data_IF_244180090043
#
_entry.id   IF_244180090043
#
_cell.length_a   1.000
_cell.length_b   1.000
_cell.length_c   1.000
_cell.angle_alpha   90.00
_cell.angle_beta   90.00
_cell.angle_gamma   90.00
#
_symmetry.space_group_name_H-M   'P 1'
#
loop_
_entity.id
_entity.type
_entity.pdbx_description
1 polymer ?
#
# COMPACT_ATOMS: atom_id res chain seq x y z
N UNK A 1 25.50 -28.74 1.45
CA UNK A 1 24.11 -29.11 1.76
C UNK A 1 22.97 -27.95 2.81
N UNK A 2 23.91 -27.71 3.87
CA UNK A 2 23.27 -26.82 5.00
C UNK A 2 23.43 -25.55 4.70
N UNK A 3 23.76 -24.89 3.51
CA UNK A 3 23.97 -23.33 3.45
C UNK A 3 22.90 -23.51 2.89
N UNK A 4 22.43 -24.14 1.61
CA UNK A 4 21.17 -23.91 1.06
C UNK A 4 20.08 -24.13 1.71
N UNK A 5 19.86 -24.96 2.46
CA UNK A 5 18.66 -24.54 3.31
C UNK A 5 18.87 -23.55 4.44
N UNK A 6 19.77 -23.09 4.99
CA UNK A 6 19.38 -21.56 5.21
C UNK A 6 19.03 -21.02 4.48
N UNK A 7 19.51 -20.84 2.90
CA UNK A 7 19.07 -19.94 2.05
C UNK A 7 17.40 -19.85 1.58
N UNK A 8 16.81 -20.65 1.31
CA UNK A 8 15.69 -21.77 1.26
C UNK A 8 14.53 -20.81 2.48
N UNK A 9 15.31 -21.20 3.47
CA UNK A 9 14.67 -20.78 5.00
C UNK A 9 14.48 -19.12 4.79
N UNK A 10 15.29 -19.11 4.74
CA UNK A 10 15.39 -17.03 4.28
C UNK A 10 14.56 -16.18 3.28
N UNK A 11 14.19 -17.18 2.26
CA UNK A 11 13.73 -16.73 1.13
C UNK A 11 11.99 -16.52 1.76
N UNK A 12 11.74 -17.87 2.21
CA UNK A 12 10.62 -18.04 2.92
C UNK A 12 10.07 -16.82 3.38
N UNK A 13 10.90 -16.72 4.80
CA UNK A 13 10.64 -15.95 5.53
C UNK A 13 10.59 -14.31 5.01
N UNK A 14 11.74 -13.72 4.32
CA UNK A 14 11.17 -12.37 3.31
C UNK A 14 9.82 -12.73 2.29
N UNK A 15 9.83 -13.78 2.12
CA UNK A 15 8.42 -13.83 0.72
C UNK A 15 7.07 -13.95 1.80
N UNK A 16 7.22 -14.07 3.04
CA UNK A 16 6.04 -14.11 3.54
C UNK A 16 6.37 -12.74 4.16
N UNK A 17 7.35 -11.47 4.85
CA UNK A 17 6.97 -10.64 5.03
C UNK A 17 6.44 -9.36 3.94
N UNK A 18 6.98 -9.93 2.99
CA UNK A 18 6.79 -8.91 1.35
C UNK A 18 5.31 -9.03 0.90
N UNK A 19 4.90 -10.76 1.18
CA UNK A 19 3.49 -11.09 0.65
C UNK A 19 2.42 -9.89 1.69
N UNK A 20 2.58 -9.96 2.97
CA UNK A 20 2.01 -9.10 4.16
C UNK A 20 1.95 -7.87 3.74
N UNK A 21 2.91 -7.22 3.15
CA UNK A 21 3.23 -6.02 2.65
C UNK A 21 2.51 -5.24 1.53
N UNK A 22 2.62 -6.15 0.48
CA UNK A 22 2.14 -6.23 -0.52
C UNK A 22 0.11 -6.27 -0.63
N UNK A 23 0.59 -7.31 0.00
CA UNK A 23 -1.32 -7.28 0.21
C UNK A 23 -2.35 -6.15 0.72
N UNK A 24 -1.08 -5.80 2.19
CA UNK A 24 -1.61 -4.54 2.63
C UNK A 24 -2.05 -3.62 1.46
N UNK A 25 -0.82 -3.09 0.85
CA UNK A 25 -1.07 -2.24 0.01
C UNK A 25 -2.16 -2.29 -1.18
N UNK A 26 -2.25 -3.18 -1.82
CA UNK A 26 -3.01 -3.69 -2.22
C UNK A 26 -4.82 -3.55 -1.72
N UNK A 27 -5.01 -3.79 -0.95
CA UNK A 27 -6.19 -3.51 0.39
C UNK A 27 -6.47 -2.21 -0.15
N UNK A 28 -5.24 -1.60 0.49
CA UNK A 28 -5.34 0.16 0.98
C UNK A 28 -5.41 0.99 -0.53
N UNK A 29 -4.64 0.82 -1.20
CA UNK A 29 -4.78 1.95 -2.86
C UNK A 29 -6.21 1.02 -3.26
N UNK A 30 -6.85 0.09 -3.04
CA UNK A 30 -8.24 -0.24 -3.62
C UNK A 30 -9.25 0.21 -2.89
N UNK A 31 -8.80 0.86 -1.50
CA UNK A 31 -10.06 1.38 -0.35
C UNK A 31 -10.74 2.48 -1.07
N UNK A 32 -11.62 2.64 -2.22
CA UNK A 32 -12.67 3.58 -2.78
C UNK A 32 -13.31 3.97 -1.78
N UNK A 33 -14.28 3.30 -0.70
CA UNK A 33 -14.91 3.85 0.35
C UNK A 33 -14.20 5.05 1.06
N UNK A 34 -12.72 4.84 1.33
CA UNK A 34 -11.93 5.97 2.44
C UNK A 34 -11.97 7.23 1.40
N UNK A 35 -11.51 7.27 0.13
CA UNK A 35 -12.02 8.09 -0.79
C UNK A 35 -13.02 8.95 -0.71
N UNK A 36 -14.12 8.21 -0.91
CA UNK A 36 -15.10 8.37 -0.96
C UNK A 36 -16.18 9.16 0.64
N UNK A 37 -15.46 8.80 1.72
CA UNK A 37 -15.57 9.01 2.83
C UNK A 37 -14.87 10.42 3.00
N UNK A 38 -13.64 10.58 2.64
CA UNK A 38 -12.94 12.13 2.37
C UNK A 38 -13.61 13.48 1.46
N UNK A 39 -14.01 12.96 0.30
CA UNK A 39 -15.09 13.57 -0.84
C UNK A 39 -16.10 14.15 -0.54
N UNK A 40 -16.61 13.11 0.24
CA UNK A 40 -18.34 13.73 1.41
C UNK A 40 -17.92 14.81 2.25
N UNK A 41 -17.02 13.94 3.54
CA UNK A 41 -16.44 14.71 4.17
C UNK A 41 -15.56 16.21 4.13
N UNK A 42 -15.30 16.20 3.78
CA UNK A 42 -14.36 17.41 2.79
C UNK A 42 -15.14 18.60 1.81
N UNK A 43 -16.22 17.96 1.65
CA UNK A 43 -16.77 18.51 0.19
C UNK A 43 -15.87 18.73 -0.91
N UNK A 44 -15.24 17.92 -1.49
CA UNK A 44 -13.72 17.72 -2.28
C UNK A 44 -14.72 18.43 -3.75
N UNK A 45 -15.88 17.96 -4.09
CA UNK A 45 -15.70 18.17 -5.37
C UNK A 45 -16.14 19.88 -5.39
N UNK A 46 -16.71 20.51 -4.26
CA UNK A 46 -17.14 21.94 -4.40
C UNK A 46 -15.56 22.66 -4.75
N UNK A 47 -14.59 22.28 -4.06
CA UNK A 47 -13.57 23.01 -4.25
C UNK A 47 -12.60 22.95 -5.57
N UNK A 48 -13.74 22.37 -6.90
CA UNK A 48 -13.26 22.43 -8.15
C UNK A 48 -14.43 22.34 -9.09
N UNK A 49 -15.56 22.56 -8.19
CA UNK A 49 -16.34 23.23 -8.59
C UNK A 49 -17.52 21.45 -9.73
N UNK A 50 -17.20 20.41 -9.07
CA UNK A 50 -17.60 19.40 -9.30
C UNK A 50 -18.71 18.53 -8.35
N UNK A 51 -19.78 17.99 -9.07
CA UNK A 51 -20.93 17.27 -8.32
C UNK A 51 -19.99 15.98 -7.87
N UNK A 52 -19.87 15.59 -6.54
CA UNK A 52 -19.59 14.43 -5.93
C UNK A 52 -19.53 13.21 -7.55
N UNK A 53 -20.66 12.83 -7.71
CA UNK A 53 -20.47 11.69 -8.91
C UNK A 53 -19.21 11.97 -9.93
N UNK A 54 -19.27 12.92 -10.85
CA UNK A 54 -18.01 13.51 -11.56
C UNK A 54 -17.11 13.62 -11.00
N UNK A 55 -16.77 13.85 -9.57
CA UNK A 55 -15.44 13.95 -8.67
C UNK A 55 -15.32 12.23 -8.56
N UNK A 56 -16.23 11.36 -8.29
CA UNK A 56 -15.77 10.21 -8.00
C UNK A 56 -15.55 9.40 -9.39
N UNK A 57 -16.35 9.71 -10.34
CA UNK A 57 -15.84 9.36 -12.41
C UNK A 57 -14.37 9.37 -12.39
N UNK A 58 -13.42 10.64 -12.07
CA UNK A 58 -12.47 10.85 -12.57
C UNK A 58 -11.31 10.33 -11.38
N UNK A 59 -12.05 10.02 -10.33
CA UNK A 59 -11.02 9.03 -9.43
C UNK A 59 -10.93 7.78 -9.59
N UNK A 60 -12.14 7.10 -10.21
CA UNK A 60 -12.04 5.71 -10.96
C UNK A 60 -11.56 5.73 -12.39
N UNK A 61 -11.39 6.57 -13.28
CA UNK A 61 -10.33 6.75 -13.95
C UNK A 61 -9.00 6.71 -13.88
N UNK A 62 -8.49 7.46 -13.08
CA UNK A 62 -7.56 7.72 -11.67
C UNK A 62 -7.19 6.29 -11.42
N UNK A 63 -8.22 5.63 -10.74
CA UNK A 63 -7.68 4.20 -10.26
C UNK A 63 -7.40 2.96 -11.33
N UNK A 64 -8.38 3.02 -12.68
CA UNK A 64 -8.67 2.53 -13.45
C UNK A 64 -7.10 2.62 -14.35
N UNK A 65 -6.18 3.68 -14.24
CA UNK A 65 -5.01 3.21 -15.18
C UNK A 65 -4.26 3.14 -13.84
N UNK A 66 -4.24 3.18 -12.73
CA UNK A 66 -2.94 2.90 -11.54
C UNK A 66 -3.19 1.27 -11.58
N UNK A 67 -4.29 0.73 -11.40
CA UNK A 67 -4.42 -0.79 -11.58
C UNK A 67 -4.16 -1.53 -12.94
N UNK A 68 -4.86 -1.23 -13.90
CA UNK A 68 -4.30 -1.64 -15.02
C UNK A 68 -3.41 -1.77 -16.07
N UNK A 69 -2.76 -2.42 -16.40
CA UNK A 69 -1.62 -2.49 -17.44
C UNK A 69 -1.75 -2.16 -18.84
N UNK A 70 -3.34 -2.55 -19.42
CA UNK A 70 -3.93 -1.98 -20.48
C UNK A 70 -4.79 -0.74 -20.63
N UNK A 71 -4.64 -0.24 -19.60
CA UNK A 71 -4.97 1.18 -19.53
C UNK A 71 -3.77 2.39 -19.33
N UNK A 72 -3.30 2.51 -20.96
CA UNK A 72 -2.31 3.29 -20.99
C UNK A 72 -1.67 4.41 -21.12
N UNK A 73 -2.49 4.83 -20.52
CA UNK A 73 -2.67 6.39 -20.44
C UNK A 73 -3.84 7.42 -19.79
N UNK A 74 -3.22 8.30 -19.33
CA UNK A 74 -3.87 8.63 -17.91
C UNK A 74 -5.11 9.38 -18.56
N UNK A 75 -6.06 9.34 -18.96
CA UNK A 75 -7.36 10.37 -19.27
C UNK A 75 -8.10 10.38 -18.13
N UNK A 76 -8.16 11.45 -17.28
CA UNK A 76 -9.00 12.38 -16.27
C UNK A 76 -10.40 13.71 -17.50
N UNK A 77 -12.06 13.23 -17.12
CA UNK A 77 -13.01 14.07 -17.61
C UNK A 77 -12.76 15.47 -17.25
N UNK A 78 -12.40 15.86 -16.23
CA UNK A 78 -12.62 17.09 -15.59
C UNK A 78 -11.40 17.59 -14.95
N UNK A 79 -10.51 17.36 -15.11
CA UNK A 79 -8.85 17.32 -14.45
C UNK A 79 -7.62 17.35 -15.72
N UNK A 80 -7.23 18.72 -16.03
CA UNK A 80 -5.86 18.51 -16.60
C UNK A 80 -4.90 18.69 -16.17
N UNK A 81 -3.84 17.86 -16.30
CA UNK A 81 -2.36 17.64 -16.01
C UNK A 81 -1.54 17.85 -16.53
N UNK A 82 -0.49 18.91 -15.55
CA UNK A 82 0.48 18.95 -16.66
C UNK A 82 1.68 17.75 -16.89
N UNK A 83 2.64 18.02 -17.96
CA UNK A 83 3.65 16.72 -18.46
C UNK A 83 4.07 16.23 -16.88
N UNK A 84 4.60 16.81 -16.34
CA UNK A 84 5.10 16.38 -14.64
C UNK A 84 4.48 15.76 -13.96
N UNK A 85 2.85 16.24 -13.64
CA UNK A 85 1.83 15.20 -12.93
C UNK A 85 1.73 13.82 -13.72
N UNK A 86 1.72 13.78 -15.28
CA UNK A 86 1.50 12.44 -16.07
C UNK A 86 2.45 11.75 -15.96
N UNK A 87 4.19 12.11 -15.85
CA UNK A 87 4.76 11.49 -15.71
C UNK A 87 5.19 10.68 -13.97
N UNK A 88 5.02 11.38 -12.89
CA UNK A 88 4.84 11.31 -11.63
C UNK A 88 3.67 10.15 -11.91
N UNK A 89 2.51 10.08 -12.31
CA UNK A 89 1.40 9.33 -11.90
C UNK A 89 1.79 8.29 -12.95
N UNK A 90 2.95 7.91 -13.91
CA UNK A 90 3.46 7.00 -14.74
C UNK A 90 4.31 6.30 -13.81
N UNK A 91 5.18 6.59 -12.87
CA UNK A 91 6.10 6.15 -11.98
C UNK A 91 5.03 5.59 -11.02
N UNK A 92 4.18 5.93 -10.36
CA UNK A 92 3.35 5.49 -9.45
C UNK A 92 2.41 4.51 -10.15
N UNK A 93 2.01 3.85 -11.53
CA UNK A 93 1.32 2.96 -11.65
C UNK A 93 2.58 1.87 -12.22
N UNK A 94 3.85 2.33 -12.05
CA UNK A 94 5.19 0.98 -12.14
C UNK A 94 5.34 0.63 -10.80
N UNK A 95 4.71 1.30 -9.43
CA UNK A 95 5.28 0.57 -7.92
C UNK A 95 3.61 -0.29 -8.46
N UNK A 96 2.97 0.28 -8.94
CA UNK A 96 1.68 -1.04 -8.46
C UNK A 96 1.92 -1.87 -9.01
N UNK A 97 2.23 -1.79 -10.47
CA UNK A 97 2.53 -2.89 -11.71
C UNK A 97 3.85 -3.97 -10.61
N UNK A 98 4.43 -3.24 -9.50
CA UNK A 98 5.66 -4.07 -8.90
C UNK A 98 4.95 -4.79 -8.26
N UNK A 99 4.27 -4.18 -6.99
CA UNK A 99 3.53 -4.52 -5.76
C UNK A 99 2.57 -5.30 -6.55
N UNK A 100 1.89 -5.57 -7.41
CA UNK A 100 1.09 -6.81 -7.67
C UNK A 100 1.75 -8.29 -8.03
N UNK A 101 2.82 -7.41 -8.76
CA UNK A 101 3.98 -8.78 -9.35
C UNK A 101 4.67 -9.38 -7.52
N UNK A 102 4.77 -8.41 -7.28
CA UNK A 102 6.01 -9.18 -5.55
C UNK A 102 4.84 -9.73 -5.30
N UNK A 103 3.63 -9.47 -5.17
CA UNK A 103 2.19 -10.08 -4.13
C UNK A 103 1.86 -11.69 -4.96
N UNK A 104 2.02 -11.73 -6.05
CA UNK A 104 1.97 -12.81 -6.98
C UNK A 104 3.00 -13.78 -7.35
N UNK A 105 4.24 -13.67 -6.97
CA UNK A 105 5.34 -14.45 -6.97
C UNK A 105 5.41 -15.10 -5.56
N UNK A 106 5.39 -13.89 -4.64
CA UNK A 106 5.29 -14.47 -2.86
C UNK A 106 4.18 -15.21 -2.38
N UNK A 107 3.04 -14.95 -3.45
CA UNK A 107 2.22 -15.76 -3.16
C UNK A 107 2.03 -17.26 -3.28
N UNK A 108 2.66 -17.70 -4.42
CA UNK A 108 3.32 -19.12 -4.61
C UNK A 108 4.20 -19.79 -3.28
N UNK A 109 5.08 -18.93 -2.90
CA UNK A 109 6.53 -19.23 -2.10
C UNK A 109 5.56 -19.56 -0.80
N UNK A 110 5.25 -18.45 -0.50
CA UNK A 110 3.93 -18.25 1.21
C UNK A 110 3.09 -19.55 1.46
N UNK A 111 2.14 -20.00 -0.23
CA UNK A 111 1.53 -21.11 -0.11
C UNK A 111 2.06 -22.05 0.30
N UNK A 112 3.30 -22.39 -0.09
CA UNK A 112 4.16 -23.84 -0.09
C UNK A 112 4.74 -24.01 1.56
N UNK A 113 5.04 -22.67 1.97
CA UNK A 113 5.69 -22.33 3.17
C UNK A 113 4.59 -23.30 4.25
N UNK A 114 3.54 -22.31 3.87
CA UNK A 114 2.60 -22.35 5.01
C UNK A 114 1.74 -24.04 5.02
N UNK A 115 1.85 -24.72 3.63
CA UNK A 115 1.41 -25.89 3.48
C UNK A 115 2.61 -26.70 4.04
N UNK A 116 3.63 -26.88 4.26
CA UNK A 116 4.74 -27.10 4.87
C UNK A 116 5.04 -27.12 6.49
N UNK A 117 4.75 -25.58 7.08
CA UNK A 117 4.76 -25.51 8.39
C UNK A 117 3.06 -25.82 8.67
N UNK A 118 2.05 -26.44 8.54
CA UNK A 118 1.31 -26.67 8.62
C UNK A 118 1.28 -28.48 8.70
N UNK A 119 1.71 -29.15 7.73
CA UNK A 119 1.74 -30.65 7.95
C UNK A 119 3.05 -30.91 8.94
N UNK A 120 3.93 -30.03 8.94
CA UNK A 120 4.99 -30.86 10.36
C UNK A 120 4.47 -30.20 11.76
N UNK A 121 3.58 -29.68 11.72
CA UNK A 121 2.72 -29.08 13.14
C UNK A 121 4.10 -27.74 13.62
N UNK A 122 4.39 -26.56 12.32
CA UNK A 122 5.92 -25.88 13.10
C UNK A 122 4.93 -24.51 12.94
N UNK A 123 3.53 -24.16 13.01
CA UNK A 123 2.95 -22.95 13.13
C UNK A 123 3.47 -21.85 14.14
N UNK A 124 3.73 -22.50 15.01
CA UNK A 124 4.30 -22.20 16.10
C UNK A 124 5.43 -21.14 15.98
N UNK A 125 6.19 -21.47 14.44
CA UNK A 125 7.14 -20.60 14.41
C UNK A 125 6.90 -19.30 13.95
N UNK A 126 6.10 -18.84 13.54
CA UNK A 126 5.52 -17.79 12.83
C UNK A 126 5.18 -16.80 14.00
N UNK A 127 5.15 -17.30 15.19
CA UNK A 127 4.82 -16.34 16.42
C UNK A 127 6.37 -15.44 16.81
N UNK A 128 7.20 -15.77 17.42
CA UNK A 128 8.34 -15.16 17.35
C UNK A 128 8.72 -14.09 16.18
N UNK A 129 8.34 -13.97 15.16
CA UNK A 129 9.09 -13.24 14.05
C UNK A 129 8.12 -12.16 13.64
N UNK A 130 6.56 -12.57 14.05
CA UNK A 130 5.15 -11.78 14.25
C UNK A 130 5.03 -10.77 15.47
N UNK A 131 5.68 -10.96 16.39
CA UNK A 131 5.42 -10.57 17.75
C UNK A 131 6.67 -9.64 17.79
N UNK A 132 8.17 -9.98 16.73
CA UNK A 132 9.18 -8.51 16.94
C UNK A 132 8.79 -7.88 15.74
N UNK A 133 7.95 -8.03 14.73
CA UNK A 133 7.05 -7.17 13.76
C UNK A 133 6.14 -6.25 14.21
N UNK A 134 5.32 -6.80 15.08
CA UNK A 134 4.30 -5.53 15.94
C UNK A 134 4.67 -5.03 16.38
N UNK A 135 6.01 -4.04 17.02
CA UNK A 135 6.57 -3.11 17.07
C UNK A 135 6.80 -2.22 16.44
N UNK A 136 6.75 -2.39 14.59
CA UNK A 136 7.44 -1.52 13.95
C UNK A 136 6.43 -1.07 13.34
N UNK A 137 5.24 -1.13 12.77
CA UNK A 137 4.15 -0.21 12.66
C UNK A 137 3.56 0.86 13.40
N UNK A 138 3.63 0.50 14.47
CA UNK A 138 3.02 1.67 15.88
C UNK A 138 4.23 2.80 15.93
N UNK A 139 5.38 2.42 15.96
CA UNK A 139 6.94 3.40 15.70
C UNK A 139 6.54 4.52 14.94
N UNK A 140 6.28 3.50 13.57
CA UNK A 140 6.29 4.34 12.42
C UNK A 140 4.89 5.46 12.36
N UNK A 141 3.86 5.12 12.59
CA UNK A 141 2.79 5.65 13.02
C UNK A 141 3.07 6.92 13.54
N UNK A 142 3.27 6.68 15.05
CA UNK A 142 3.71 7.50 16.05
C UNK A 142 5.30 8.89 15.18
N UNK A 143 5.61 8.32 14.54
CA UNK A 143 6.69 8.99 13.57
C UNK A 143 5.55 9.81 12.56
N UNK A 144 5.29 9.40 11.96
CA UNK A 144 4.32 10.04 10.79
C UNK A 144 3.47 10.88 11.60
N UNK A 145 2.56 10.88 12.51
CA UNK A 145 1.63 11.54 13.60
C UNK A 145 2.56 12.71 14.06
N UNK A 146 3.35 12.66 14.12
CA UNK A 146 4.31 13.64 14.97
C UNK A 146 4.83 15.00 13.51
N UNK A 147 5.04 14.63 12.20
CA UNK A 147 5.00 15.38 11.24
C UNK A 147 4.64 15.14 10.39
N UNK A 148 3.24 14.84 9.46
CA UNK A 148 2.88 14.11 8.51
C UNK A 148 3.94 15.20 6.99
N UNK A 149 3.70 15.83 6.88
CA UNK A 149 4.22 16.80 5.77
C UNK A 149 5.87 16.36 5.46
N UNK A 150 6.60 15.96 6.81
CA UNK A 150 7.58 16.01 6.57
C UNK A 150 8.25 14.00 5.96
N UNK A 151 7.35 12.96 7.11
CA UNK A 151 7.39 11.86 6.35
C UNK A 151 6.46 11.87 4.87
N UNK A 152 5.60 12.46 4.09
CA UNK A 152 5.48 12.17 3.14
C UNK A 152 6.59 12.53 2.47
N UNK A 153 7.06 13.86 2.14
CA UNK A 153 8.14 14.25 1.71
C UNK A 153 9.35 13.27 1.36
N UNK A 154 9.43 12.72 2.63
CA UNK A 154 10.87 11.80 2.55
C UNK A 154 10.18 10.29 2.02
N UNK A 155 8.78 10.31 2.02
CA UNK A 155 8.60 8.81 1.46
C UNK A 155 8.41 9.04 0.03
N UNK A 156 8.66 10.30 -0.48
CA UNK A 156 8.65 10.53 -1.96
C UNK A 156 9.92 10.57 -2.63
N UNK A 157 10.94 11.00 -1.44
CA UNK A 157 12.13 11.14 -1.87
C UNK A 157 12.63 9.83 -1.65
N UNK A 158 12.30 8.96 -1.15
CA UNK A 158 12.72 7.11 -0.82
C UNK A 158 12.19 6.42 -2.26
N UNK A 159 10.74 6.86 -2.65
CA UNK A 159 10.47 6.18 -3.75
C UNK A 159 10.79 6.96 -5.28
N UNK A 160 10.98 7.92 -5.73
CA UNK A 160 11.10 8.73 -6.74
C UNK A 160 12.14 9.72 -6.59
N UNK A 161 13.56 9.70 -7.86
CA UNK A 161 14.31 9.97 -8.35
C UNK A 161 14.37 11.66 -8.81
N UNK A 162 12.85 11.99 -8.80
CA UNK A 162 12.87 13.26 -9.70
C UNK A 162 12.32 14.56 -8.60
N UNK A 163 11.35 15.10 -9.41
CA UNK A 163 10.68 16.21 -8.57
C UNK A 163 9.63 16.44 -9.02
N UNK A 164 8.21 15.13 -10.30
CA UNK A 164 7.70 15.47 -10.96
C UNK A 164 6.24 15.21 -9.88
N UNK A 165 6.84 14.94 -8.26
CA UNK A 165 5.22 14.88 -7.65
C UNK A 165 4.99 16.00 -7.32
N UNK A 166 5.79 16.99 -7.11
CA UNK A 166 5.55 18.69 -6.60
C UNK A 166 4.40 19.07 -7.73
N UNK A 167 3.44 19.26 -7.54
CA UNK A 167 2.10 19.27 -8.60
C UNK A 167 1.99 21.11 -8.02
N UNK A 168 1.67 21.80 -9.13
CA UNK A 168 1.22 22.88 -8.89
C UNK A 168 -0.33 23.01 -8.83
N UNK A 169 -0.89 23.81 -7.49
CA UNK A 169 -2.24 23.37 -7.97
C UNK A 169 -3.26 24.07 -8.96
N UNK A 170 -3.17 25.13 -9.59
CA UNK A 170 -3.38 26.17 -10.63
C UNK A 170 -3.35 24.86 -12.10
N UNK A 171 -2.41 24.30 -12.27
CA UNK A 171 -1.96 23.20 -13.17
C UNK A 171 -2.34 21.59 -13.05
N UNK A 172 -2.07 21.10 -12.34
CA UNK A 172 -2.13 20.11 -11.25
C UNK A 172 -3.05 20.02 -10.46
N UNK A 173 -4.59 20.46 -11.12
CA UNK A 173 -5.97 20.21 -10.49
C UNK A 173 -6.34 19.49 -9.30
N UNK A 174 -5.87 18.04 -9.98
CA UNK A 174 -6.13 16.65 -9.26
C UNK A 174 -5.82 16.63 -7.73
N UNK A 175 -4.26 17.47 -7.61
CA UNK A 175 -4.29 17.43 -6.09
C UNK A 175 -4.93 18.57 -5.08
N UNK A 176 -6.13 18.70 -5.47
CA UNK A 176 -6.91 19.37 -4.70
C UNK A 176 -7.99 18.79 -4.03
N UNK A 177 -8.46 17.43 -4.90
CA UNK A 177 -9.20 16.71 -4.36
C UNK A 177 -8.21 15.16 -3.96
N UNK A 178 -6.91 15.32 -4.33
CA UNK A 178 -5.91 14.39 -3.27
C UNK A 178 -5.30 14.90 -2.17
N UNK A 179 -6.28 15.22 -0.80
CA UNK A 179 -5.47 15.99 -0.11
C UNK A 179 -4.55 15.02 1.08
N UNK A 180 -3.21 15.54 1.45
CA UNK A 180 -2.65 14.86 2.59
C UNK A 180 -3.21 14.17 3.66
N UNK A 181 -4.40 14.91 3.74
CA UNK A 181 -5.50 13.90 5.39
C UNK A 181 -5.63 12.59 4.55
N UNK A 182 -6.36 12.52 2.82
CA UNK A 182 -6.51 10.91 2.67
C UNK A 182 -5.36 10.30 2.39
N UNK A 183 -4.22 10.95 2.36
CA UNK A 183 -2.83 9.84 1.80
C UNK A 183 -2.43 9.57 3.64
N UNK A 184 -2.79 10.05 4.53
CA UNK A 184 -2.12 10.14 6.03
C UNK A 184 -3.27 8.90 6.44
N UNK A 185 -4.34 8.87 6.39
CA UNK A 185 -5.51 7.62 6.89
C UNK A 185 -4.87 6.68 5.85
N UNK A 186 -4.66 6.71 4.49
CA UNK A 186 -4.33 5.58 4.02
C UNK A 186 -2.92 4.62 4.46
N UNK A 187 -2.27 5.87 4.73
CA UNK A 187 -0.73 4.97 5.99
C UNK A 187 -1.61 4.29 7.47
N UNK A 188 -2.56 5.09 7.85
CA UNK A 188 -2.86 5.00 9.12
C UNK A 188 -3.86 3.22 8.96
N UNK A 189 -4.54 3.10 7.35
CA UNK A 189 -5.56 1.77 7.04
C UNK A 189 -4.42 0.73 7.20
N UNK A 190 -3.49 1.19 6.16
CA UNK A 190 -2.09 0.20 5.96
C UNK A 190 -1.64 -0.51 7.16
N UNK A 191 -1.41 0.42 8.39
CA UNK A 191 -0.40 0.09 9.21
C UNK A 191 -1.46 -0.91 9.82
N UNK A 192 -2.71 -0.39 10.10
CA UNK A 192 -3.54 -1.27 10.70
C UNK A 192 -3.91 -2.67 10.60
N UNK A 193 -3.59 -3.02 9.23
CA UNK A 193 -4.28 -4.04 8.28
C UNK A 193 -3.01 -4.84 8.36
N UNK A 194 -1.61 -3.90 8.07
CA UNK A 194 -0.31 -5.09 8.53
C UNK A 194 0.02 -5.38 10.19
N UNK A 195 -0.39 -4.70 11.13
CA UNK A 195 -0.40 -4.74 12.12
C UNK A 195 -1.59 -6.19 12.67
N UNK A 196 -2.69 -6.09 11.97
CA UNK A 196 -4.16 -7.25 12.55
C UNK A 196 -3.41 -8.49 11.78
N UNK A 197 -2.96 -8.17 10.67
CA UNK A 197 -1.88 -9.54 9.68
C UNK A 197 -0.89 -10.13 10.89
N UNK A 198 0.02 -9.59 11.50
CA UNK A 198 0.87 -9.47 12.37
C UNK A 198 0.32 -10.42 13.61
N UNK A 199 -0.65 -9.80 14.47
CA UNK A 199 -1.63 -10.10 15.37
C UNK A 199 -2.14 -11.15 15.34
N UNK A 200 -3.11 -11.49 13.73
CA UNK A 200 -3.21 -13.02 13.70
C UNK A 200 -2.19 -14.28 13.60
N UNK A 201 -1.18 -14.01 13.03
CA UNK A 201 -0.38 -14.81 12.68
C UNK A 201 0.04 -14.98 14.34
N UNK A 202 0.44 -14.34 15.24
CA UNK A 202 0.45 -14.57 16.60
C UNK A 202 0.31 -15.53 17.27
N UNK A 203 -0.92 -16.13 16.73
CA UNK A 203 -2.60 -16.72 17.63
C UNK A 203 -2.27 -17.96 17.47
N UNK A 204 -1.37 -18.69 16.88
CA UNK A 204 -0.67 -19.90 16.11
C UNK A 204 0.01 -20.67 17.08
N UNK A 205 -0.59 -20.70 18.55
CA UNK A 205 0.48 -20.93 20.08
C UNK A 205 0.67 -22.42 19.94
N UNK A 206 1.29 -23.27 20.13
CA UNK A 206 1.19 -24.34 20.62
C UNK A 206 -0.15 -25.12 21.38
N UNK A 207 -1.16 -25.52 20.84
CA UNK A 207 -1.59 -26.62 21.82
C UNK A 207 -1.10 -27.72 22.05
N UNK A 208 -0.23 -27.81 23.16
CA UNK A 208 0.52 -28.66 23.40
C UNK A 208 -0.23 -30.29 23.98
N UNK A 209 0.17 -30.72 22.73
CA UNK A 209 -0.32 -32.36 23.41
C UNK A 209 -0.29 -32.67 24.94
N UNK A 210 -1.46 -32.44 25.33
CA UNK A 210 -1.57 -33.47 26.66
C UNK A 210 -1.82 -34.45 26.58
#
# INVERSE_FOLDING_TARGET
MVWLNKFKNAAQWLSLYLWLVSGTIIVTINASWLYFANAVGQKLGATVNLTLGRLMTNYYQLLAYLNFPWVPKLTMNDFTDSTSALVHFADVKNLFMLDYGVFIVTSVVVYFFWQRLRRDRQLWRLVLPMQTALWVPPVVTVIMAINFDQFFIMFHKILFRNSDWLFDPLLDRIILVLPDTFFGQCFVLAFILIEWSFFLLTQYRQTSVT
#
